data_IF_941777779693
#
_entry.id   IF_941777779693
#
_cell.length_a   1.000
_cell.length_b   1.000
_cell.length_c   1.000
_cell.angle_alpha   90.00
_cell.angle_beta   90.00
_cell.angle_gamma   90.00
#
_symmetry.space_group_name_H-M   'P 1'
#
loop_
_entity.id
_entity.type
_entity.pdbx_description
1 polymer ?
#
# COMPACT_ATOMS: atom_id res chain seq x y z
N UNK A 1 -19.50 13.69 -14.01
CA UNK A 1 -19.25 12.32 -14.09
C UNK A 1 -17.48 12.15 -14.19
N UNK A 2 -16.69 13.00 -14.54
CA UNK A 2 -15.47 12.63 -14.42
C UNK A 2 -15.22 12.42 -12.94
N UNK A 3 -15.33 13.20 -11.94
CA UNK A 3 -15.36 13.15 -10.77
C UNK A 3 -15.73 11.80 -10.02
N UNK A 4 -16.60 11.28 -10.56
CA UNK A 4 -17.28 10.11 -9.84
C UNK A 4 -16.12 9.28 -10.82
N UNK A 5 -16.13 8.55 -12.01
CA UNK A 5 -15.03 8.33 -12.11
C UNK A 5 -13.74 7.91 -11.41
N UNK A 6 -12.96 9.46 -11.07
CA UNK A 6 -12.24 9.70 -9.81
C UNK A 6 -12.15 9.08 -8.61
N UNK A 7 -13.11 8.98 -8.14
CA UNK A 7 -13.20 8.91 -7.12
C UNK A 7 -13.47 7.08 -7.06
N UNK A 8 -14.23 6.16 -7.86
CA UNK A 8 -14.44 4.65 -7.96
C UNK A 8 -12.78 4.37 -8.21
N UNK A 9 -11.60 5.43 -8.87
CA UNK A 9 -10.56 4.75 -9.36
C UNK A 9 -10.02 4.91 -8.19
N UNK A 10 -10.01 5.41 -7.29
CA UNK A 10 -9.30 6.23 -6.14
C UNK A 10 -9.50 5.11 -4.91
N UNK A 11 -10.70 4.80 -4.63
CA UNK A 11 -11.16 3.29 -4.54
C UNK A 11 -10.81 1.98 -4.77
N UNK A 12 -10.49 1.46 -5.84
CA UNK A 12 -10.13 0.90 -6.36
C UNK A 12 -8.64 0.57 -6.13
N UNK A 13 -7.52 1.55 -6.25
CA UNK A 13 -6.45 1.28 -5.55
C UNK A 13 -6.32 1.03 -4.13
N UNK A 14 -6.93 1.60 -3.72
CA UNK A 14 -6.95 1.84 -1.90
C UNK A 14 -7.58 0.52 -2.03
N UNK A 15 -8.65 -0.49 -2.38
CA UNK A 15 -8.68 -1.45 -1.63
C UNK A 15 -7.49 -2.79 -2.62
N UNK A 16 -7.26 -2.41 -3.68
CA UNK A 16 -5.71 -3.14 -4.43
C UNK A 16 -4.21 -2.89 -3.57
N UNK A 17 -4.06 -1.31 -3.04
CA UNK A 17 -2.87 -1.80 -2.04
C UNK A 17 -3.51 -2.25 -0.78
N UNK A 18 -4.32 -1.97 -0.04
CA UNK A 18 -5.07 -2.55 1.06
C UNK A 18 -4.90 -3.91 1.09
N UNK A 19 -5.86 -5.11 0.48
CA UNK A 19 -5.31 -6.26 0.00
C UNK A 19 -4.13 -6.53 -0.52
N UNK A 20 -2.93 -6.06 -0.85
CA UNK A 20 -1.93 -6.73 -1.30
C UNK A 20 -1.07 -6.04 -0.06
N UNK A 21 -0.96 -5.18 0.83
CA UNK A 21 -0.55 -4.71 2.40
C UNK A 21 -1.19 -6.40 3.52
N UNK A 22 -2.18 -6.49 3.20
CA UNK A 22 -2.53 -8.03 4.07
C UNK A 22 -2.11 -9.18 3.57
N UNK A 23 -1.58 -9.33 2.59
CA UNK A 23 -1.22 -10.89 2.12
C UNK A 23 0.06 -10.22 2.26
N UNK A 24 0.85 -9.69 2.13
CA UNK A 24 1.95 -9.59 2.51
C UNK A 24 2.40 -9.58 4.12
N UNK A 25 1.92 -9.14 4.38
CA UNK A 25 1.52 -9.10 6.42
C UNK A 25 1.82 -10.47 6.60
N UNK A 26 0.65 -11.25 6.37
CA UNK A 26 0.59 -12.53 6.49
C UNK A 26 1.27 -13.71 5.94
N UNK A 27 1.82 -13.23 5.00
CA UNK A 27 3.34 -13.94 4.27
C UNK A 27 4.19 -13.54 5.25
N UNK A 28 4.82 -12.27 5.65
CA UNK A 28 5.81 -12.13 6.48
C UNK A 28 5.72 -12.75 8.22
N UNK A 29 4.35 -13.12 8.19
CA UNK A 29 3.94 -13.83 9.56
C UNK A 29 3.74 -12.76 10.78
N UNK A 30 3.63 -11.53 10.81
CA UNK A 30 3.31 -10.57 11.43
C UNK A 30 1.83 -10.25 11.77
N UNK A 31 1.10 -9.77 12.76
CA UNK A 31 -0.51 -9.49 12.84
C UNK A 31 -0.17 -8.01 12.45
N UNK A 32 -1.64 -7.52 12.64
CA UNK A 32 -1.84 -6.05 12.44
C UNK A 32 -0.94 -5.07 13.47
N UNK A 33 -0.94 -5.62 14.46
CA UNK A 33 -0.41 -4.76 16.08
C UNK A 33 1.13 -4.81 15.40
N UNK A 34 1.86 -5.93 15.21
CA UNK A 34 2.83 -6.27 15.13
C UNK A 34 3.79 -5.42 13.67
N UNK A 35 2.62 -5.02 12.56
CA UNK A 35 3.32 -4.77 11.52
C UNK A 35 2.96 -2.77 12.16
N UNK A 36 2.05 -2.70 12.59
CA UNK A 36 1.73 -1.09 13.22
C UNK A 36 2.78 -0.83 14.03
N UNK A 37 3.25 -1.67 15.05
CA UNK A 37 4.78 -0.99 15.98
C UNK A 37 6.07 -1.28 15.57
N UNK A 38 5.90 -2.14 13.92
CA UNK A 38 7.22 -1.63 13.55
C UNK A 38 7.30 -0.33 12.19
N UNK A 39 6.02 -0.61 12.10
CA UNK A 39 5.87 0.90 10.97
C UNK A 39 6.00 1.97 11.47
N UNK A 40 5.73 1.84 13.04
CA UNK A 40 5.55 3.02 13.90
C UNK A 40 4.05 3.67 13.04
N UNK A 41 2.95 3.23 13.23
CA UNK A 41 2.04 3.25 12.65
C UNK A 41 0.40 3.06 14.52
N UNK A 42 -0.70 3.39 14.09
CA UNK A 42 -1.68 3.15 14.98
C UNK A 42 -1.85 1.71 14.13
N UNK A 43 -3.17 0.66 15.09
CA UNK A 43 -4.11 -0.50 14.88
C UNK A 43 -4.41 -0.07 13.88
N UNK A 44 -5.25 0.77 14.59
CA UNK A 44 -7.05 1.18 13.59
C UNK A 44 -6.47 1.99 12.22
N UNK A 45 -5.20 2.27 12.05
CA UNK A 45 -4.36 2.87 10.90
C UNK A 45 -4.16 1.78 9.88
N UNK A 46 -3.67 0.76 10.13
CA UNK A 46 -3.19 -0.55 9.44
C UNK A 46 -4.36 -1.41 8.99
N UNK A 47 -5.66 -1.40 9.68
CA UNK A 47 -6.72 -2.30 9.48
C UNK A 47 -7.19 -1.03 8.54
N UNK A 48 -7.57 -0.04 8.25
CA UNK A 48 -8.11 0.86 7.58
C UNK A 48 -7.40 0.69 6.56
N UNK A 49 -6.23 0.40 6.49
CA UNK A 49 -5.13 0.41 5.18
C UNK A 49 -5.74 -0.68 4.42
N UNK A 50 -5.71 -1.92 5.03
CA UNK A 50 -6.29 -3.11 4.57
C UNK A 50 -7.64 -3.29 4.02
N UNK A 51 -8.05 -2.83 4.86
CA UNK A 51 -9.80 -2.50 4.76
C UNK A 51 -9.83 -1.52 3.20
N UNK A 52 -9.06 -0.90 2.30
CA UNK A 52 -9.48 0.06 1.17
C UNK A 52 -9.64 1.59 1.96
N UNK A 53 -10.03 1.81 3.18
CA UNK A 53 -10.75 2.99 3.83
C UNK A 53 -9.44 3.74 3.90
N UNK A 54 -8.53 3.71 3.94
CA UNK A 54 -7.69 5.51 3.72
C UNK A 54 -6.82 5.51 2.31
N UNK A 55 -7.05 6.64 2.72
CA UNK A 55 -5.58 7.08 1.52
C UNK A 55 -4.43 7.19 2.06
N UNK A 56 -3.45 6.57 1.18
CA UNK A 56 -2.06 6.09 1.87
C UNK A 56 -1.66 7.22 1.11
N UNK A 57 -0.85 8.16 1.76
CA UNK A 57 0.69 9.12 1.90
C UNK A 57 1.85 8.28 0.84
N UNK A 58 2.57 8.90 0.46
CA UNK A 58 4.34 8.00 0.22
C UNK A 58 5.01 7.55 1.48
N UNK A 59 4.68 8.26 2.31
CA UNK A 59 5.63 7.99 3.52
C UNK A 59 4.84 7.07 4.25
N UNK A 60 3.92 7.00 4.79
CA UNK A 60 3.31 5.42 5.39
C UNK A 60 3.02 4.12 4.65
N UNK A 61 3.35 4.51 2.76
CA UNK A 61 3.52 3.39 1.88
C UNK A 61 4.68 2.71 2.26
N UNK A 62 5.99 3.83 2.56
CA UNK A 62 7.33 3.31 2.52
C UNK A 62 7.33 2.81 3.80
N UNK A 63 6.89 3.52 4.87
CA UNK A 63 7.26 2.68 6.46
C UNK A 63 6.45 1.66 6.21
N UNK A 64 5.48 1.08 5.69
CA UNK A 64 4.67 -0.07 5.72
C UNK A 64 5.93 -0.79 4.93
N UNK A 65 6.22 -0.76 3.74
CA UNK A 65 7.39 -1.43 3.17
C UNK A 65 8.60 -1.85 3.80
N UNK A 66 9.07 -0.76 4.91
CA UNK A 66 10.24 -1.51 4.99
C UNK A 66 9.66 -1.91 6.47
N UNK A 67 9.12 -1.81 7.02
CA UNK A 67 8.17 -2.76 8.00
C UNK A 67 8.32 -4.48 7.55
N UNK A 68 7.71 -4.13 6.50
CA UNK A 68 7.54 -6.10 5.69
C UNK A 68 8.81 -6.17 5.35
N UNK A 69 10.40 -5.52 5.11
CA UNK A 69 11.27 -6.07 4.38
C UNK A 69 11.14 -5.69 3.26
N UNK A 70 10.40 -4.86 2.90
CA UNK A 70 9.90 -5.12 1.26
C UNK A 70 9.91 -3.91 0.31
N UNK A 71 9.74 -3.34 -0.96
CA UNK A 71 10.30 -2.24 -1.24
C UNK A 71 8.80 -1.83 -1.74
N UNK A 72 8.45 -0.63 -2.01
CA UNK A 72 7.45 0.20 -2.30
C UNK A 72 6.77 -1.00 -3.46
N UNK A 73 6.98 -0.74 -4.15
CA UNK A 73 6.52 -1.81 -5.78
C UNK A 73 5.97 -3.07 -5.53
N UNK A 74 6.51 -4.02 -4.56
CA UNK A 74 5.75 -5.02 -4.25
C UNK A 74 4.55 -4.53 -3.73
N UNK A 75 4.28 -3.89 -2.89
CA UNK A 75 2.92 -3.50 -2.04
C UNK A 75 1.78 -2.99 -3.43
N UNK A 76 2.49 -2.33 -4.38
CA UNK A 76 1.62 -1.55 -5.48
C UNK A 76 1.91 -2.38 -6.50
N UNK A 77 1.64 -3.33 -7.57
CA UNK A 77 2.07 -3.63 -8.66
C UNK A 77 1.97 -3.03 -9.63
N UNK A 78 1.14 -1.79 -9.57
CA UNK A 78 0.52 -0.62 -10.42
C UNK A 78 2.12 0.21 -10.89
N UNK A 79 2.77 -0.11 -9.63
CA UNK A 79 4.16 1.47 -9.95
C UNK A 79 4.79 0.07 -11.15
N UNK A 80 4.71 -0.88 -11.18
CA UNK A 80 5.62 -1.87 -12.43
C UNK A 80 4.92 -1.18 -13.94
N UNK A 81 4.16 -0.93 -14.01
CA UNK A 81 4.03 -0.34 -15.40
C UNK A 81 4.15 1.00 -15.55
N UNK A 82 5.05 1.84 -14.85
CA UNK A 82 5.87 2.60 -14.98
C UNK A 82 7.53 2.16 -15.10
N UNK A 83 7.50 1.55 -15.36
CA UNK A 83 8.67 0.35 -15.42
C UNK A 83 9.46 0.98 -17.00
N UNK A 84 8.71 1.06 -17.83
CA UNK A 84 8.93 1.51 -19.33
C UNK A 84 9.67 2.98 -19.09
N UNK A 85 8.53 3.69 -18.34
CA UNK A 85 9.39 5.41 -18.07
C UNK A 85 10.50 5.34 -17.54
N UNK A 86 10.71 4.12 -16.12
CA UNK A 86 12.09 4.19 -15.69
C UNK A 86 13.06 4.02 -16.80
N UNK A 87 13.22 3.26 -17.78
CA UNK A 87 14.56 2.41 -18.46
C UNK A 87 14.72 3.44 -19.84
N UNK A 88 13.55 4.50 -19.53
CA UNK A 88 13.95 5.86 -20.37
C UNK A 88 14.82 6.78 -20.00
N UNK A 89 14.97 6.91 -18.64
CA UNK A 89 16.28 7.55 -17.85
C UNK A 89 17.27 7.06 -17.70
N UNK A 90 18.64 6.94 -18.08
CA UNK A 90 20.10 6.32 -18.03
C UNK A 90 20.27 6.69 -16.99
#
# INVERSE_FOLDING_TARGET
>A
MEKEEKDVKRKEIRQRIGKRVAVLRKFAGLSQEQLSETAGLQRTHVSRIEKGRYSLNIETLQAIAEALGMTVDIIDPGLQDLAPLKRLTP
#
